data_IF_138666441810
#
_entry.id   IF_138666441810
#
_cell.length_a   1.000
_cell.length_b   1.000
_cell.length_c   1.000
_cell.angle_alpha   90.00
_cell.angle_beta   90.00
_cell.angle_gamma   90.00
#
_symmetry.space_group_name_H-M   'P 1'
#
loop_
_entity.id
_entity.type
_entity.pdbx_description
1 polymer ?
#
# COMPACT_ATOMS: atom_id res chain seq x y z
N UNK A 1 11.84 -2.58 -21.53
CA UNK A 1 11.28 -1.72 -22.46
C UNK A 1 9.69 -1.69 -22.50
N UNK A 2 8.80 -2.77 -22.56
CA UNK A 2 7.57 -2.66 -22.61
C UNK A 2 6.78 -1.32 -21.03
N UNK A 3 7.47 -1.69 -20.01
CA UNK A 3 7.23 -0.56 -18.73
C UNK A 3 7.60 0.31 -19.22
N UNK A 4 8.48 1.34 -19.73
CA UNK A 4 8.62 2.47 -19.80
C UNK A 4 7.83 3.11 -21.15
N UNK A 5 7.47 1.89 -22.08
CA UNK A 5 6.48 2.61 -22.67
C UNK A 5 5.11 3.11 -22.58
N UNK A 6 4.85 2.32 -21.68
CA UNK A 6 3.10 2.05 -21.10
C UNK A 6 3.29 3.37 -19.77
N UNK A 7 4.47 3.59 -19.31
CA UNK A 7 4.41 3.96 -17.78
C UNK A 7 5.14 5.97 -18.89
N UNK A 8 5.55 5.43 -19.43
CA UNK A 8 5.89 7.05 -20.75
C UNK A 8 3.88 7.67 -21.42
N UNK A 9 3.02 6.68 -21.80
CA UNK A 9 2.01 7.38 -22.67
C UNK A 9 1.20 7.61 -21.06
N UNK A 10 1.01 7.02 -20.02
CA UNK A 10 0.60 7.09 -19.02
C UNK A 10 1.12 8.73 -18.38
N UNK A 11 2.82 9.15 -18.70
CA UNK A 11 3.12 10.13 -17.93
C UNK A 11 2.54 11.46 -18.99
N UNK A 12 2.49 10.92 -20.16
CA UNK A 12 2.00 12.03 -20.87
C UNK A 12 0.55 12.60 -20.93
N UNK A 13 -0.20 11.05 -20.84
CA UNK A 13 -1.61 11.66 -20.84
C UNK A 13 -1.87 12.08 -19.57
N UNK A 14 -1.42 12.24 -18.25
CA UNK A 14 -1.44 12.57 -16.90
C UNK A 14 -0.70 14.58 -16.81
N UNK A 15 0.20 14.57 -17.85
CA UNK A 15 1.02 15.64 -17.89
C UNK A 15 0.03 16.44 -18.99
N UNK A 16 -0.87 15.95 -19.78
CA UNK A 16 -1.67 16.79 -21.00
C UNK A 16 -2.95 17.31 -19.98
N UNK A 17 -3.13 16.18 -18.81
CA UNK A 17 -4.29 16.89 -17.78
C UNK A 17 -3.89 17.67 -16.95
N UNK A 18 -2.24 17.87 -16.88
CA UNK A 18 -2.18 18.64 -15.12
C UNK A 18 -2.30 18.38 -14.47
N UNK A 19 -2.15 16.81 -14.32
CA UNK A 19 -2.55 16.61 -12.87
C UNK A 19 -1.99 16.73 -11.98
N UNK A 20 -1.81 17.14 -10.57
CA UNK A 20 -0.80 17.88 -9.66
C UNK A 20 -0.64 16.55 -8.51
N UNK A 21 -1.93 16.20 -8.14
CA UNK A 21 -2.18 14.99 -7.32
C UNK A 21 -3.29 13.86 -7.46
N UNK A 22 -2.05 13.04 -7.42
CA UNK A 22 -2.72 11.34 -7.50
C UNK A 22 -3.13 10.54 -5.75
N UNK A 23 -4.03 10.29 -5.81
CA UNK A 23 -4.28 9.40 -4.47
C UNK A 23 -4.45 7.73 -4.88
N UNK A 24 -3.59 7.19 -4.53
CA UNK A 24 -4.08 5.63 -4.55
C UNK A 24 -3.95 4.69 -4.08
N UNK A 25 -4.58 3.86 -3.93
CA UNK A 25 -5.54 2.23 -3.33
C UNK A 25 -3.95 1.29 -3.39
N UNK A 26 -3.35 1.03 -4.46
CA UNK A 26 -2.43 0.55 -4.51
C UNK A 26 -1.25 0.92 -4.12
N UNK A 27 -0.22 -0.20 -2.90
CA UNK A 27 1.09 0.27 -3.00
C UNK A 27 2.28 0.15 -3.61
N UNK A 28 2.06 -0.39 -5.21
CA UNK A 28 2.86 -1.24 -6.48
C UNK A 28 2.43 0.61 -7.24
N UNK A 29 1.31 1.17 -7.39
CA UNK A 29 1.03 2.28 -7.91
C UNK A 29 1.93 3.51 -7.64
N UNK A 30 1.46 2.85 -6.20
CA UNK A 30 2.22 4.85 -5.20
C UNK A 30 3.89 4.48 -5.63
N UNK A 31 4.26 3.48 -5.51
CA UNK A 31 5.75 3.27 -5.87
C UNK A 31 6.34 3.62 -6.92
N UNK A 32 5.59 3.25 -7.97
CA UNK A 32 5.81 3.34 -9.66
C UNK A 32 5.44 4.65 -10.08
N UNK A 33 4.65 5.23 -9.67
CA UNK A 33 3.94 7.00 -10.26
C UNK A 33 4.90 7.84 -9.18
N UNK A 34 5.36 7.51 -8.23
CA UNK A 34 6.35 8.14 -7.03
C UNK A 34 7.65 8.12 -7.13
N UNK A 35 8.33 7.31 -7.77
CA UNK A 35 9.87 7.10 -7.28
C UNK A 35 10.19 6.59 -8.69
N UNK A 36 9.30 6.19 -9.78
CA UNK A 36 9.92 5.69 -10.98
C UNK A 36 9.58 6.54 -12.05
N UNK A 37 8.17 6.95 -12.08
CA UNK A 37 7.61 7.80 -13.37
C UNK A 37 8.47 9.71 -13.74
N UNK A 38 9.24 9.60 -12.49
CA UNK A 38 9.88 11.49 -12.31
C UNK A 38 11.35 10.79 -13.29
N UNK A 39 11.64 9.43 -13.90
CA UNK A 39 12.69 9.26 -15.08
C UNK A 39 11.37 9.45 -16.37
N UNK A 40 11.17 9.64 -16.38
CA UNK A 40 10.15 10.00 -17.32
C UNK A 40 9.26 11.27 -17.41
N UNK A 41 10.05 11.81 -16.93
CA UNK A 41 9.20 13.23 -16.91
C UNK A 41 7.66 14.01 -16.09
N UNK A 42 7.36 12.61 -15.32
CA UNK A 42 6.06 12.80 -14.67
C UNK A 42 6.13 13.51 -13.40
N UNK A 43 6.21 14.20 -12.68
CA UNK A 43 6.43 14.98 -11.22
C UNK A 43 5.00 14.93 -10.85
N UNK A 44 4.34 14.30 -9.93
CA UNK A 44 3.02 14.76 -8.87
C UNK A 44 3.48 14.10 -7.60
N UNK A 45 2.26 15.30 -7.12
CA UNK A 45 2.24 14.77 -5.30
C UNK A 45 1.58 13.72 -5.14
N UNK A 46 1.85 12.64 -4.93
CA UNK A 46 1.72 10.53 -5.16
C UNK A 46 1.65 10.52 -3.65
N UNK A 47 0.04 10.09 -3.13
CA UNK A 47 -0.32 9.58 -2.06
C UNK A 47 -1.06 7.91 -2.31
N UNK A 48 -0.75 7.19 -1.00
CA UNK A 48 -1.66 6.29 -0.43
C UNK A 48 -2.96 6.78 0.21
N UNK A 49 -3.73 6.29 -0.82
CA UNK A 49 -5.16 6.26 0.14
C UNK A 49 -5.35 6.42 2.06
N UNK A 50 -4.53 5.74 2.44
CA UNK A 50 -4.20 5.51 3.99
C UNK A 50 -3.77 6.98 4.37
N UNK A 51 -2.63 8.13 3.56
CA UNK A 51 -1.61 8.84 3.91
C UNK A 51 -2.95 10.17 3.68
N UNK A 52 -3.46 9.69 2.63
CA UNK A 52 -4.54 11.06 2.53
C UNK A 52 -5.82 10.57 3.10
N UNK A 53 -6.51 9.86 3.27
CA UNK A 53 -7.56 9.49 4.56
C UNK A 53 -6.90 9.92 6.34
N UNK A 54 -5.74 9.45 6.09
CA UNK A 54 -5.27 9.98 7.57
C UNK A 54 -5.15 11.79 8.28
N UNK A 55 -4.50 12.35 6.83
CA UNK A 55 -4.60 13.48 6.86
C UNK A 55 -6.12 14.09 7.13
N UNK A 56 -7.03 13.53 6.31
CA UNK A 56 -8.13 14.20 6.16
C UNK A 56 -8.22 14.12 7.81
N UNK A 57 -8.53 12.89 8.22
CA UNK A 57 -8.79 12.79 9.53
C UNK A 57 -8.32 13.71 10.93
N UNK A 58 -6.96 14.15 10.49
CA UNK A 58 -6.51 15.20 11.62
C UNK A 58 -6.51 16.17 11.01
N UNK A 59 -6.89 16.58 10.00
CA UNK A 59 -7.52 18.29 9.44
C UNK A 59 -8.93 18.22 9.99
N UNK A 60 -9.60 16.97 10.68
CA UNK A 60 -11.05 17.56 11.22
C UNK A 60 -11.71 17.37 10.56
N UNK A 61 -11.87 16.86 9.00
CA UNK A 61 -12.73 16.99 7.43
C UNK A 61 -12.78 15.60 7.53
N UNK A 62 -12.41 14.60 7.84
CA UNK A 62 -13.54 13.33 7.59
C UNK A 62 -13.70 12.58 9.51
N UNK A 63 -14.73 12.33 10.02
CA UNK A 63 -15.10 11.95 10.87
C UNK A 63 -14.90 10.48 10.77
N UNK A 64 -14.64 10.24 11.81
CA UNK A 64 -14.25 8.25 12.25
C UNK A 64 -14.82 8.01 13.30
N UNK A 65 -16.16 6.91 13.10
CA UNK A 65 -16.71 6.16 13.72
C UNK A 65 -16.18 4.86 14.02
N UNK A 66 -16.29 4.41 15.33
CA UNK A 66 -15.73 3.45 15.95
C UNK A 66 -16.69 2.62 15.94
N UNK A 67 -17.28 1.32 15.04
CA UNK A 67 -18.25 0.39 15.19
C UNK A 67 -17.59 -0.67 14.43
N UNK A 68 -16.23 -0.81 14.45
CA UNK A 68 -15.95 -2.38 14.00
C UNK A 68 -15.57 -3.08 14.91
N UNK A 69 -16.22 -3.78 15.13
CA UNK A 69 -16.48 -5.33 16.74
C UNK A 69 -15.09 -6.28 16.61
N UNK A 70 -15.30 -5.92 15.48
CA UNK A 70 -13.78 -7.20 14.94
C UNK A 70 -12.34 -6.78 15.33
N UNK A 71 -11.87 -8.81 15.55
CA UNK A 71 -10.48 -8.07 15.72
C UNK A 71 -9.79 -8.20 14.19
N UNK A 72 -8.84 -7.17 14.21
CA UNK A 72 -8.27 -6.87 13.09
C UNK A 72 -6.90 -7.01 12.95
N UNK A 73 -6.28 -7.77 11.74
CA UNK A 73 -4.89 -7.83 11.60
C UNK A 73 -4.61 -7.52 10.77
N UNK A 74 -3.42 -6.44 11.02
CA UNK A 74 -2.63 -5.59 9.62
C UNK A 74 -1.79 -6.22 8.90
N UNK A 75 -1.50 -6.38 7.38
CA UNK A 75 -0.43 -7.22 6.92
C UNK A 75 0.24 -5.48 6.30
N UNK A 76 1.32 -5.78 6.34
CA UNK A 76 2.33 -4.50 5.88
C UNK A 76 2.94 -4.78 4.60
N UNK A 77 2.17 -4.01 3.24
CA UNK A 77 2.81 -3.65 2.32
C UNK A 77 4.21 -3.80 1.93
N UNK A 78 4.75 -4.48 1.13
CA UNK A 78 6.43 -4.32 0.85
C UNK A 78 6.23 -3.01 0.65
N UNK A 79 5.55 -2.77 -0.80
CA UNK A 79 5.97 -1.45 -1.52
C UNK A 79 5.33 0.16 -0.92
N UNK A 80 4.59 -0.45 0.34
CA UNK A 80 4.24 1.28 1.08
C UNK A 80 5.13 1.11 2.20
N UNK A 81 5.08 -0.42 3.37
CA UNK A 81 6.56 -0.12 4.12
C UNK A 81 7.82 -0.41 3.78
N UNK A 82 8.42 -1.18 3.09
CA UNK A 82 9.75 -1.52 3.02
C UNK A 82 10.54 -0.36 2.08
N UNK A 83 9.52 -0.09 0.82
CA UNK A 83 10.34 1.08 -0.51
C UNK A 83 9.83 2.22 0.02
N UNK A 84 9.22 2.51 0.56
CA UNK A 84 7.68 4.01 0.80
C UNK A 84 8.21 4.45 2.18
N UNK A 85 8.89 3.42 3.27
CA UNK A 85 8.53 4.23 4.63
C UNK A 85 6.93 4.40 5.68
N UNK A 86 6.27 3.82 4.86
CA UNK A 86 4.95 4.37 5.38
C UNK A 86 4.55 3.05 6.10
N UNK A 87 4.57 3.04 7.32
CA UNK A 87 3.63 2.11 8.28
C UNK A 87 2.23 2.43 9.05
N UNK A 88 2.73 3.72 9.58
CA UNK A 88 1.92 5.11 10.86
C UNK A 88 0.21 5.35 9.89
N UNK A 89 0.12 5.42 8.80
CA UNK A 89 -1.21 5.95 8.73
C UNK A 89 -2.04 4.92 7.90
N UNK A 90 -2.08 3.81 7.87
CA UNK A 90 -2.47 2.33 7.96
C UNK A 90 -3.34 2.31 9.71
N UNK A 91 -2.20 2.19 10.27
CA UNK A 91 -2.47 1.77 11.64
C UNK A 91 -2.91 2.85 12.61
N UNK A 92 -3.02 4.05 12.44
CA UNK A 92 -3.66 5.21 12.85
C UNK A 92 -5.10 4.90 12.50
N UNK A 93 -5.10 5.05 11.24
CA UNK A 93 -7.01 4.88 10.56
C UNK A 93 -7.37 3.63 11.37
N UNK A 94 -6.73 2.24 11.13
CA UNK A 94 -7.35 1.53 12.16
C UNK A 94 -7.77 1.21 13.36
N UNK A 95 -6.68 2.08 14.03
CA UNK A 95 -6.95 2.54 15.90
C UNK A 95 -7.93 3.47 15.77
N UNK A 96 -8.28 4.42 15.13
CA UNK A 96 -9.46 5.17 15.12
C UNK A 96 -10.80 4.99 14.81
N UNK A 97 -10.87 3.45 14.05
CA UNK A 97 -11.96 2.89 12.91
C UNK A 97 -11.97 1.49 13.91
N UNK A 98 -11.60 1.21 14.70
CA UNK A 98 -11.58 -0.23 15.61
C UNK A 98 -12.27 0.23 16.61
N UNK A 99 -12.97 -0.93 17.34
CA UNK A 99 -13.19 -0.61 19.02
C UNK A 99 -12.36 -1.31 19.76
N UNK A 100 -11.88 -2.21 19.28
CA UNK A 100 -10.44 -3.49 19.93
C UNK A 100 -9.63 -2.25 19.38
N UNK A 101 -8.05 -2.82 20.27
CA UNK A 101 -6.96 -2.58 19.40
C UNK A 101 -6.49 -3.57 18.39
N UNK A 102 -6.09 -3.51 17.26
CA UNK A 102 -5.67 -4.41 16.05
C UNK A 102 -4.62 -5.28 16.67
N UNK A 103 -4.66 -6.07 15.67
CA UNK A 103 -3.31 -7.49 16.43
C UNK A 103 -2.28 -7.17 15.28
N UNK A 104 -0.96 -7.26 15.78
CA UNK A 104 0.50 -7.51 14.57
C UNK A 104 0.53 -8.93 14.81
N UNK A 105 0.49 -9.35 13.44
CA UNK A 105 1.57 -10.47 13.21
C UNK A 105 3.04 -10.73 13.53
N UNK A 106 3.38 -11.80 13.67
CA UNK A 106 5.08 -12.22 14.56
C UNK A 106 5.77 -11.07 13.65
N UNK A 107 5.80 -11.24 12.23
CA UNK A 107 6.47 -10.71 11.01
C UNK A 107 5.40 -9.01 10.98
N UNK A 108 6.21 -7.81 11.05
CA UNK A 108 5.27 -6.73 11.06
C UNK A 108 6.35 -6.03 10.70
N UNK A 109 6.06 -4.83 10.09
CA UNK A 109 6.87 -3.29 10.22
C UNK A 109 7.48 -3.65 9.08
N UNK A 110 9.15 -2.99 9.09
CA UNK A 110 10.02 -3.13 8.42
C UNK A 110 10.79 -4.92 8.23
N UNK A 111 10.30 -5.75 9.17
CA UNK A 111 10.45 -7.41 9.30
C UNK A 111 9.11 -7.93 8.52
N UNK A 112 8.04 -7.19 7.79
CA UNK A 112 7.36 -7.77 6.78
C UNK A 112 6.79 -8.72 6.05
N UNK A 113 6.90 -10.17 6.09
CA UNK A 113 6.84 -11.17 5.38
C UNK A 113 5.82 -11.14 4.26
N UNK A 114 6.37 -11.91 3.53
CA UNK A 114 6.03 -11.19 2.06
C UNK A 114 4.69 -11.59 1.74
N UNK A 115 3.34 -11.41 1.33
CA UNK A 115 2.20 -12.03 0.68
C UNK A 115 2.12 -13.19 -0.01
N UNK A 116 3.30 -13.57 -0.57
CA UNK A 116 3.79 -14.21 -2.30
C UNK A 116 2.87 -13.85 -3.72
N UNK A 117 2.62 -12.72 -3.47
CA UNK A 117 1.83 -12.03 -4.78
C UNK A 117 2.54 -11.27 -5.73
N UNK A 118 4.05 -10.56 -4.71
CA UNK A 118 4.61 -9.63 -5.71
C UNK A 118 5.36 -10.48 -6.82
N UNK A 119 5.57 -9.86 -7.88
CA UNK A 119 6.80 -10.18 -9.10
C UNK A 119 6.61 -11.66 -9.80
N UNK A 120 5.14 -11.70 -10.10
CA UNK A 120 4.04 -12.54 -10.61
C UNK A 120 4.09 -13.76 -10.04
N UNK A 121 4.83 -14.31 -8.65
CA UNK A 121 4.82 -15.04 -7.91
C UNK A 121 3.75 -15.80 -7.38
N UNK A 122 2.25 -14.98 -7.67
CA UNK A 122 1.05 -15.22 -7.44
C UNK A 122 0.65 -16.25 -8.40
N UNK A 123 1.00 -16.42 -10.15
CA UNK A 123 1.26 -17.24 -11.01
C UNK A 123 1.80 -18.12 -11.09
N UNK A 124 2.85 -18.31 -10.14
CA UNK A 124 3.95 -19.51 -10.29
C UNK A 124 3.33 -20.56 -9.59
N UNK A 125 3.90 -21.71 -9.83
CA UNK A 125 3.52 -22.69 -9.22
C UNK A 125 4.68 -22.76 -8.07
N UNK A 126 4.44 -22.73 -7.22
CA UNK A 126 5.53 -23.14 -5.46
C UNK A 126 5.43 -24.56 -5.10
N UNK A 127 6.30 -25.10 -5.19
CA UNK A 127 6.50 -26.71 -4.87
C UNK A 127 7.43 -26.83 -3.84
N UNK A 128 8.38 -25.77 -3.06
CA UNK A 128 9.00 -25.97 -2.10
C UNK A 128 8.64 -25.77 -0.44
N UNK A 129 8.43 -26.30 0.16
CA UNK A 129 8.09 -25.37 1.65
C UNK A 129 6.87 -25.50 1.56
N UNK A 130 6.54 -24.95 2.42
CA UNK A 130 4.78 -23.89 2.45
C UNK A 130 4.91 -23.10 1.56
N UNK A 131 3.67 -22.44 0.97
CA UNK A 131 3.39 -21.53 -0.15
C UNK A 131 3.51 -19.99 0.82
N UNK A 132 3.52 -19.05 -0.13
CA UNK A 132 4.01 -18.06 0.85
C UNK A 132 3.10 -17.25 1.27
N UNK A 133 1.66 -17.38 0.92
CA UNK A 133 0.59 -16.57 1.03
C UNK A 133 0.06 -17.23 2.04
N UNK A 134 -0.44 -19.13 1.99
CA UNK A 134 -0.30 -19.99 3.33
C UNK A 134 -0.08 -19.75 4.71
N UNK A 135 1.87 -19.42 4.67
CA UNK A 135 2.86 -19.23 5.50
C UNK A 135 2.08 -17.68 6.54
N UNK A 136 2.12 -16.88 5.09
CA UNK A 136 1.27 -15.42 5.52
C UNK A 136 0.03 -15.04 6.42
N UNK A 137 -1.06 -16.30 5.87
CA UNK A 137 -2.33 -16.08 6.67
C UNK A 137 -1.94 -17.09 7.30
N UNK A 138 -1.36 -18.13 7.90
CA UNK A 138 -1.23 -18.48 9.15
C UNK A 138 -0.85 -17.35 10.32
N UNK A 139 -0.04 -16.65 9.96
CA UNK A 139 0.33 -15.55 10.87
C UNK A 139 -0.72 -14.78 11.14
N UNK A 140 -1.50 -14.58 10.54
CA UNK A 140 -2.43 -13.65 10.17
C UNK A 140 -4.13 -13.84 11.79
N UNK A 141 -4.40 -15.29 11.53
CA UNK A 141 -5.02 -15.63 11.99
C UNK A 141 -4.69 -16.22 13.47
#
# INVERSE_FOLDING_TARGET
MLFQMLAGENVETLNNYKIKKIVTACPHCLNSIKNEYPQLGGEYEVFHHSQFIAKLVDEGRLPVSSNLKDTITYHDPCYLGRYNKEYEAPRNLLKHAAGEPMREMKRHGSESFCCGAGGARMWMEETIGTRINENRTEEAI
#
